data_IF_196784402533
#
_entry.id   IF_196784402533
#
_cell.length_a   1.000
_cell.length_b   1.000
_cell.length_c   1.000
_cell.angle_alpha   90.00
_cell.angle_beta   90.00
_cell.angle_gamma   90.00
#
_symmetry.space_group_name_H-M   'P 1'
#
loop_
_entity.id
_entity.type
_entity.pdbx_description
1 polymer ?
#
# COMPACT_ATOMS: atom_id res chain seq x y z
N UNK A 1 -10.96 19.03 -8.48
CA UNK A 1 -11.76 18.74 -7.36
C UNK A 1 -12.18 17.52 -6.97
N UNK A 2 -11.95 16.65 -5.87
CA UNK A 2 -12.07 15.06 -5.97
C UNK A 2 -13.72 14.66 -6.00
N UNK A 3 -13.72 14.06 -7.18
CA UNK A 3 -15.37 13.37 -7.56
C UNK A 3 -15.32 12.12 -6.70
N UNK A 4 -16.21 11.52 -5.96
CA UNK A 4 -16.63 9.89 -5.47
C UNK A 4 -17.95 9.94 -5.62
N UNK A 5 -18.36 8.31 -5.88
CA UNK A 5 -19.46 8.15 -6.06
C UNK A 5 -19.83 7.27 -5.16
N UNK A 6 -21.21 6.61 -4.27
CA UNK A 6 -21.34 5.43 -4.05
C UNK A 6 -21.71 4.40 -4.90
N UNK A 7 -21.76 3.32 -4.27
CA UNK A 7 -21.71 2.18 -5.35
C UNK A 7 -22.72 0.79 -4.63
N UNK A 8 -23.22 0.17 -5.12
CA UNK A 8 -23.15 -1.54 -4.90
C UNK A 8 -21.98 -2.34 -4.65
N UNK A 9 -22.06 -2.18 -3.19
CA UNK A 9 -20.97 -3.26 -3.19
C UNK A 9 -21.27 -4.79 -2.81
N UNK A 10 -20.29 -5.41 -3.99
CA UNK A 10 -20.28 -7.31 -3.79
C UNK A 10 -19.67 -7.28 -2.08
N UNK A 11 -20.17 -7.68 -1.15
CA UNK A 11 -19.18 -8.62 -0.19
C UNK A 11 -20.12 -9.77 0.88
N UNK A 12 -18.97 -9.97 1.56
CA UNK A 12 -19.71 -11.58 2.10
C UNK A 12 -20.64 -10.96 2.98
N UNK A 13 -21.92 -12.39 3.25
CA UNK A 13 -22.52 -12.19 4.20
C UNK A 13 -21.73 -12.23 5.65
N UNK A 14 -22.24 -12.13 6.75
CA UNK A 14 -21.18 -11.61 8.18
C UNK A 14 -20.70 -12.49 8.20
N UNK A 15 -21.54 -13.47 8.78
CA UNK A 15 -21.04 -14.80 9.12
C UNK A 15 -19.84 -15.45 8.13
N UNK A 16 -19.28 -15.28 6.87
CA UNK A 16 -18.66 -15.53 6.08
C UNK A 16 -17.25 -14.27 5.88
N UNK A 17 -17.25 -13.37 6.45
CA UNK A 17 -16.24 -12.46 6.04
C UNK A 17 -14.68 -12.71 6.31
N UNK A 18 -14.67 -13.77 7.38
CA UNK A 18 -13.55 -14.24 7.95
C UNK A 18 -13.19 -15.51 6.94
N UNK A 19 -13.69 -15.85 6.41
CA UNK A 19 -13.36 -17.08 5.57
C UNK A 19 -13.23 -16.40 3.99
N UNK A 20 -13.25 -15.01 3.66
CA UNK A 20 -13.40 -14.48 2.39
C UNK A 20 -12.40 -13.63 2.32
N UNK A 21 -12.28 -12.84 3.61
CA UNK A 21 -11.15 -12.01 3.35
C UNK A 21 -9.53 -12.63 3.43
N UNK A 22 -9.00 -11.79 2.64
CA UNK A 22 -7.12 -12.44 2.07
C UNK A 22 -6.64 -11.08 2.41
N UNK A 23 -4.99 -11.06 2.77
CA UNK A 23 -4.22 -10.11 2.23
C UNK A 23 -3.99 -9.53 1.04
N UNK A 24 -3.60 -8.58 0.71
CA UNK A 24 -3.62 -8.02 -0.94
C UNK A 24 -2.31 -8.71 -1.55
N UNK A 25 -2.58 -8.97 -2.51
CA UNK A 25 -1.72 -10.30 -3.65
C UNK A 25 -0.42 -9.67 -3.76
N UNK A 26 0.08 -8.36 -3.27
CA UNK A 26 1.36 -8.47 -3.65
C UNK A 26 2.55 -8.40 -2.56
N UNK A 27 1.22 -9.09 -0.90
CA UNK A 27 2.09 -8.96 0.13
C UNK A 27 2.71 -10.48 0.21
N UNK A 28 2.80 -11.49 -0.44
CA UNK A 28 2.84 -12.90 -0.51
C UNK A 28 2.96 -13.55 -1.72
N UNK A 29 3.84 -14.42 -2.01
CA UNK A 29 3.87 -15.18 -2.83
C UNK A 29 2.62 -15.96 -3.27
N UNK A 30 2.79 -17.20 -4.01
CA UNK A 30 1.74 -18.10 -4.57
C UNK A 30 2.10 -19.13 -4.05
N UNK A 31 2.61 -19.69 -3.04
CA UNK A 31 3.10 -20.79 -2.30
C UNK A 31 2.49 -20.49 -0.69
N UNK A 32 2.77 -19.72 -0.40
CA UNK A 32 2.32 -18.50 0.70
C UNK A 32 0.83 -18.28 0.75
N UNK A 33 0.11 -18.00 -0.60
CA UNK A 33 -1.38 -18.00 -0.54
C UNK A 33 -1.93 -19.26 -0.51
N UNK A 34 -1.35 -20.30 -1.40
CA UNK A 34 -1.57 -21.36 -1.05
C UNK A 34 -1.70 -22.41 0.25
N UNK A 35 -0.84 -22.08 1.02
CA UNK A 35 -0.50 -22.56 2.27
C UNK A 35 -1.62 -21.54 2.94
N UNK A 36 -2.22 -20.27 2.75
CA UNK A 36 -2.65 -19.29 3.92
C UNK A 36 -4.62 -19.67 3.65
N UNK A 37 -4.62 -20.08 2.14
CA UNK A 37 -5.89 -20.74 1.72
C UNK A 37 -6.00 -21.82 1.97
N UNK A 38 -4.93 -23.25 1.96
CA UNK A 38 -5.45 -24.01 2.38
C UNK A 38 -6.94 -24.82 2.09
N UNK A 39 -7.67 -25.74 2.89
CA UNK A 39 -8.51 -26.37 2.43
C UNK A 39 -10.06 -25.14 2.55
N UNK A 40 -9.90 -24.00 2.58
CA UNK A 40 -10.51 -23.12 2.08
C UNK A 40 -11.00 -22.79 0.93
N UNK A 41 -12.19 -22.82 0.41
CA UNK A 41 -12.53 -23.31 -1.12
C UNK A 41 -13.42 -21.65 -0.76
N UNK A 42 -13.50 -20.80 0.04
CA UNK A 42 -13.63 -19.66 0.22
C UNK A 42 -12.81 -18.24 -0.05
N UNK A 43 -11.76 -19.05 0.45
CA UNK A 43 -10.48 -17.81 0.48
C UNK A 43 -10.72 -17.09 -0.81
N UNK A 44 -10.37 -15.60 -0.84
CA UNK A 44 -10.80 -14.97 -2.05
C UNK A 44 -8.85 -14.84 -2.75
N UNK A 45 -8.00 -15.71 -2.24
CA UNK A 45 -6.96 -15.92 -3.16
C UNK A 45 -7.37 -16.47 -4.19
N UNK A 46 -8.32 -17.88 -3.79
CA UNK A 46 -8.43 -18.16 -5.31
C UNK A 46 -9.06 -17.49 -6.73
N UNK A 47 -9.60 -15.94 -5.92
CA UNK A 47 -9.98 -15.03 -7.24
C UNK A 47 -8.49 -13.83 -7.07
N UNK A 48 -8.00 -13.60 -6.51
CA UNK A 48 -6.68 -12.41 -6.75
C UNK A 48 -5.26 -13.58 -6.63
N UNK A 49 -5.08 -14.64 -6.90
CA UNK A 49 -4.12 -15.21 -6.71
C UNK A 49 -4.57 -16.63 -7.60
N UNK A 50 -5.36 -16.79 -8.35
CA UNK A 50 -5.91 -18.50 -9.05
C UNK A 50 -4.97 -19.56 -9.19
N UNK A 51 -3.65 -19.08 -9.51
CA UNK A 51 -2.52 -20.22 -9.77
C UNK A 51 -2.84 -21.16 -8.59
N UNK A 52 -3.10 -20.57 -7.77
CA UNK A 52 -3.04 -21.82 -6.58
C UNK A 52 -4.14 -22.80 -6.76
N UNK A 53 -5.03 -22.54 -7.76
CA UNK A 53 -5.84 -23.80 -8.39
C UNK A 53 -5.10 -24.83 -8.99
N UNK A 54 -3.84 -24.50 -9.80
CA UNK A 54 -3.31 -25.06 -10.17
C UNK A 54 -1.97 -25.90 -9.78
N UNK A 55 -1.28 -26.73 -10.46
CA UNK A 55 0.19 -27.48 -9.82
C UNK A 55 1.05 -26.62 -9.85
N UNK A 56 1.93 -27.08 -8.69
CA UNK A 56 2.97 -26.03 -8.04
C UNK A 56 3.96 -25.22 -9.41
N UNK A 57 4.17 -24.32 -9.34
CA UNK A 57 5.09 -23.89 -10.16
C UNK A 57 4.09 -23.09 -11.85
N UNK A 58 3.22 -23.30 -11.91
CA UNK A 58 2.19 -22.45 -12.92
C UNK A 58 2.51 -21.51 -12.60
N UNK A 59 2.89 -20.31 -14.06
CA UNK A 59 2.77 -18.97 -13.89
C UNK A 59 2.13 -18.37 -13.22
N UNK A 60 2.23 -17.18 -12.54
CA UNK A 60 0.63 -16.23 -12.38
C UNK A 60 0.51 -15.45 -13.98
N UNK A 61 1.13 -15.49 -14.78
CA UNK A 61 1.10 -14.62 -15.54
C UNK A 61 0.55 -15.85 -17.09
N UNK A 62 0.13 -17.28 -16.57
CA UNK A 62 -0.52 -18.14 -17.68
C UNK A 62 -2.20 -17.46 -17.90
N UNK A 63 -2.47 -17.78 -19.36
CA UNK A 63 -4.04 -17.01 -19.71
C UNK A 63 -4.70 -17.88 -18.87
N UNK A 64 -4.83 -19.22 -18.60
CA UNK A 64 -5.68 -19.79 -18.01
C UNK A 64 -6.18 -19.20 -15.93
N UNK A 65 -5.27 -18.85 -15.71
CA UNK A 65 -5.08 -18.03 -14.17
C UNK A 65 -5.96 -17.17 -14.72
N UNK A 66 -6.42 -16.06 -15.54
CA UNK A 66 -7.21 -15.09 -15.62
C UNK A 66 -8.43 -15.43 -16.01
N UNK A 67 -8.84 -16.71 -16.34
CA UNK A 67 -10.22 -17.27 -16.82
C UNK A 67 -10.79 -17.93 -15.50
N UNK A 68 -9.54 -18.50 -14.65
CA UNK A 68 -10.07 -19.50 -13.65
C UNK A 68 -10.32 -18.25 -12.77
N UNK A 69 -9.29 -16.63 -12.23
CA UNK A 69 -10.38 -15.95 -11.26
C UNK A 69 -11.76 -15.28 -12.09
N UNK A 70 -12.27 -15.29 -12.58
CA UNK A 70 -13.78 -14.67 -13.46
C UNK A 70 -14.03 -16.04 -13.20
N UNK A 71 -14.25 -17.76 -13.04
CA UNK A 71 -14.98 -18.35 -12.96
C UNK A 71 -15.34 -18.75 -11.28
N UNK A 72 -13.91 -18.14 -10.44
CA UNK A 72 -14.31 -18.24 -9.16
C UNK A 72 -15.07 -17.10 -8.35
N UNK A 73 -15.05 -16.03 -9.14
CA UNK A 73 -15.62 -15.07 -8.74
C UNK A 73 -17.29 -15.20 -9.38
N UNK A 74 -17.34 -15.55 -10.27
CA UNK A 74 -18.60 -16.34 -10.42
C UNK A 74 -19.21 -17.23 -9.85
N UNK A 75 -18.36 -18.53 -9.47
CA UNK A 75 -18.64 -19.29 -8.69
C UNK A 75 -18.92 -19.09 -6.48
N UNK A 76 -18.34 -17.52 -6.78
CA UNK A 76 -18.29 -16.91 -5.11
C UNK A 76 -19.96 -16.36 -5.20
N UNK A 77 -20.13 -15.65 -6.17
CA UNK A 77 -21.59 -14.85 -6.43
C UNK A 77 -22.39 -16.24 -6.18
N UNK A 78 -22.26 -17.07 -7.06
CA UNK A 78 -23.38 -18.14 -7.44
C UNK A 78 -23.71 -19.01 -5.75
N UNK A 79 -22.93 -19.36 -4.73
CA UNK A 79 -23.06 -19.87 -3.89
C UNK A 79 -23.47 -19.36 -2.68
N UNK A 80 -23.40 -17.76 -3.39
CA UNK A 80 -23.79 -16.42 -2.06
C UNK A 80 -22.43 -16.66 -1.01
N UNK A 81 -21.30 -16.61 -1.58
CA UNK A 81 -20.31 -16.35 -0.35
C UNK A 81 -20.40 -14.63 -1.00
N UNK A 82 -20.44 -14.08 -1.84
CA UNK A 82 -20.44 -12.65 -2.15
C UNK A 82 -21.78 -12.71 -2.49
N UNK A 83 -22.19 -11.34 -1.99
CA UNK A 83 -23.85 -11.05 -2.49
C UNK A 83 -23.62 -9.29 -2.93
N UNK A 84 -24.51 -8.82 -3.80
CA UNK A 84 -24.34 -7.28 -3.93
C UNK A 84 -25.08 -6.70 -3.30
N UNK A 85 -25.05 -5.57 -2.80
CA UNK A 85 -26.15 -4.82 -1.98
C UNK A 85 -27.18 -4.30 -2.83
N UNK A 86 -28.34 -4.06 -2.61
CA UNK A 86 -29.29 -3.32 -3.23
C UNK A 86 -29.20 -2.20 -3.52
N UNK A 87 -28.46 -1.34 -2.79
CA UNK A 87 -28.72 0.36 -2.46
C UNK A 87 -27.20 0.63 -3.40
N UNK A 88 -26.97 1.51 -3.93
CA UNK A 88 -25.77 2.65 -3.40
C UNK A 88 -25.70 3.16 -2.48
N UNK A 89 -24.33 3.18 -2.20
CA UNK A 89 -23.80 3.57 -0.55
C UNK A 89 -22.31 3.85 -0.27
N UNK A 90 -22.07 4.05 0.72
CA UNK A 90 -20.37 4.22 0.82
C UNK A 90 -20.45 3.15 2.07
N UNK A 91 -19.35 2.95 2.71
CA UNK A 91 -18.95 2.26 3.77
C UNK A 91 -17.46 3.29 4.65
N UNK A 92 -17.52 2.84 6.14
CA UNK A 92 -16.37 2.88 6.75
C UNK A 92 -15.81 1.36 7.02
N UNK A 93 -14.28 1.35 6.55
CA UNK A 93 -13.32 0.23 6.73
C UNK A 93 -12.27 0.60 7.89
N UNK A 94 -12.67 0.01 8.84
CA UNK A 94 -11.87 0.29 10.04
C UNK A 94 -10.46 -0.80 10.41
N UNK A 95 -9.30 -0.45 10.47
CA UNK A 95 -7.97 -1.07 10.75
C UNK A 95 -7.78 -0.73 12.47
N UNK A 96 -7.33 -1.88 13.24
CA UNK A 96 -6.62 -1.72 14.27
C UNK A 96 -5.10 -2.38 14.31
N UNK A 97 -3.96 -2.29 14.44
CA UNK A 97 -2.69 -2.62 14.48
C UNK A 97 -2.46 -1.99 16.02
N UNK A 98 -2.03 -2.65 16.81
CA UNK A 98 -1.14 -2.42 17.92
C UNK A 98 -1.85 -1.40 18.97
N UNK A 99 -3.23 -1.57 18.98
CA UNK A 99 -3.71 -0.38 19.63
C UNK A 99 -4.21 0.77 19.12
N UNK A 100 -3.74 1.15 17.90
CA UNK A 100 -4.33 2.46 17.27
C UNK A 100 -5.17 1.67 15.81
N UNK A 101 -6.71 2.36 15.89
CA UNK A 101 -7.10 2.24 14.90
C UNK A 101 -7.09 3.32 13.64
N UNK A 102 -7.32 3.29 12.80
CA UNK A 102 -7.32 3.72 11.54
C UNK A 102 -8.74 3.86 10.91
N UNK A 103 -9.77 4.44 10.54
CA UNK A 103 -11.05 4.51 9.75
C UNK A 103 -10.75 4.86 8.02
N UNK A 104 -11.30 4.56 7.31
CA UNK A 104 -11.32 4.99 5.93
C UNK A 104 -12.55 4.93 5.22
N UNK A 105 -12.81 5.91 4.54
CA UNK A 105 -14.38 5.60 3.60
C UNK A 105 -14.02 5.03 2.71
N UNK A 106 -14.68 4.00 2.23
CA UNK A 106 -14.50 3.01 1.15
C UNK A 106 -15.95 3.42 0.06
N UNK A 107 -15.40 4.02 -1.36
CA UNK A 107 -15.91 4.94 -2.13
C UNK A 107 -15.35 4.41 -3.81
N UNK A 108 -16.16 4.96 -4.77
CA UNK A 108 -15.92 4.97 -5.78
C UNK A 108 -15.36 6.33 -6.28
N UNK A 109 -13.64 5.82 -6.36
CA UNK A 109 -13.33 7.27 -7.00
C UNK A 109 -12.89 7.36 -8.61
N UNK A 110 -13.27 8.56 -9.00
CA UNK A 110 -13.39 8.98 -11.01
C UNK A 110 -12.04 9.09 -11.42
N UNK A 111 -12.48 8.13 -12.34
CA UNK A 111 -11.30 7.94 -13.07
C UNK A 111 -10.69 9.20 -13.92
N UNK A 112 -11.11 9.85 -14.49
CA UNK A 112 -10.92 10.99 -14.99
C UNK A 112 -10.04 12.15 -13.97
N UNK A 113 -10.54 11.87 -12.82
CA UNK A 113 -9.72 12.53 -11.61
C UNK A 113 -8.00 12.11 -10.99
N UNK A 114 -8.22 10.56 -11.50
CA UNK A 114 -6.67 9.52 -12.05
C UNK A 114 -5.73 10.51 -13.04
N UNK A 115 -6.29 10.39 -14.02
CA UNK A 115 -5.51 10.89 -15.26
C UNK A 115 -5.61 11.96 -15.35
N UNK A 116 -6.44 13.08 -15.01
CA UNK A 116 -6.09 14.71 -14.55
C UNK A 116 -5.26 14.71 -13.81
N UNK A 117 -4.77 14.09 -12.87
CA UNK A 117 -3.87 14.54 -11.49
C UNK A 117 -4.44 15.01 -10.29
N UNK A 118 -6.04 14.86 -10.26
CA UNK A 118 -6.64 15.03 -9.35
C UNK A 118 -6.21 14.05 -7.92
N UNK A 119 -5.93 12.83 -8.41
CA UNK A 119 -5.46 11.76 -7.78
C UNK A 119 -3.65 11.57 -7.71
N UNK A 120 -3.24 12.02 -7.04
CA UNK A 120 -1.82 12.56 -7.38
C UNK A 120 -1.14 10.95 -6.41
N UNK A 121 0.02 10.90 -7.39
CA UNK A 121 1.19 9.69 -7.29
C UNK A 121 2.70 10.17 -6.86
N UNK A 122 2.93 9.59 -6.46
CA UNK A 122 4.49 9.53 -5.56
C UNK A 122 5.25 8.37 -6.12
N UNK A 123 4.66 7.27 -6.60
CA UNK A 123 5.44 6.30 -7.22
C UNK A 123 5.31 5.78 -9.01
N UNK A 124 6.38 5.44 -9.97
CA UNK A 124 6.03 5.13 -10.85
C UNK A 124 5.61 3.41 -10.99
N UNK A 125 4.91 3.43 -11.79
CA UNK A 125 4.78 1.61 -11.91
C UNK A 125 5.31 1.23 -13.01
N UNK A 126 5.47 -0.10 -12.94
CA UNK A 126 5.87 -1.03 -13.63
C UNK A 126 5.06 -1.81 -14.98
N UNK A 127 5.76 -2.01 -15.96
CA UNK A 127 3.92 -1.47 -16.78
C UNK A 127 3.85 -3.27 -17.08
N UNK A 128 5.11 -4.10 -16.66
CA UNK A 128 4.32 -5.38 -16.57
C UNK A 128 3.70 -6.13 -15.71
N UNK A 129 3.44 -5.82 -13.97
CA UNK A 129 2.50 -5.57 -13.32
C UNK A 129 0.97 -4.38 -13.73
N UNK A 130 1.58 -3.79 -14.17
CA UNK A 130 -0.14 -2.98 -14.61
C UNK A 130 -0.37 -3.29 -15.72
N UNK A 131 -0.34 -4.48 -16.14
CA UNK A 131 -0.83 -4.84 -17.37
C UNK A 131 -1.55 -6.65 -17.13
N UNK A 132 -0.77 -6.88 -15.97
CA UNK A 132 -1.31 -7.89 -15.17
C UNK A 132 -2.54 -7.60 -14.66
N UNK A 133 -2.35 -6.88 -13.34
CA UNK A 133 -3.94 -5.94 -12.81
C UNK A 133 -4.63 -5.46 -13.88
N UNK A 134 -4.22 -4.83 -14.77
CA UNK A 134 -5.76 -4.92 -16.05
C UNK A 134 -6.58 -6.07 -16.94
N UNK A 135 -5.58 -6.78 -16.99
CA UNK A 135 -5.89 -8.63 -17.30
C UNK A 135 -7.13 -8.86 -16.25
N UNK A 136 -6.94 -8.68 -14.99
CA UNK A 136 -7.29 -9.08 -14.05
C UNK A 136 -8.90 -8.35 -13.66
N UNK A 137 -8.28 -6.75 -13.73
CA UNK A 137 -9.98 -5.81 -13.71
C UNK A 137 -10.97 -6.02 -15.05
N UNK A 138 -9.89 -6.17 -16.46
CA UNK A 138 -10.60 -7.31 -17.41
C UNK A 138 -11.82 -7.93 -17.49
N UNK A 139 -11.01 -9.05 -16.71
CA UNK A 139 -11.63 -10.56 -17.22
C UNK A 139 -12.69 -10.38 -15.87
N UNK A 140 -12.72 -9.94 -14.52
CA UNK A 140 -13.65 -10.10 -13.38
C UNK A 140 -14.80 -8.66 -13.70
N UNK A 141 -14.34 -7.58 -14.72
CA UNK A 141 -15.41 -6.74 -14.92
C UNK A 141 -15.38 -5.89 -13.44
N UNK A 142 -14.64 -5.82 -12.24
CA UNK A 142 -14.50 -5.59 -11.12
C UNK A 142 -13.25 -5.18 -10.79
N UNK A 143 -13.20 -4.34 -9.73
CA UNK A 143 -12.49 -4.27 -8.87
C UNK A 143 -12.80 -4.95 -7.43
N UNK A 144 -11.86 -5.99 -7.84
CA UNK A 144 -11.50 -6.76 -6.57
C UNK A 144 -11.27 -6.52 -5.50
N UNK A 145 -9.77 -5.87 -5.50
CA UNK A 145 -9.00 -5.08 -4.70
C UNK A 145 -9.09 -4.15 -4.28
N UNK A 146 -9.00 -3.28 -3.03
CA UNK A 146 -9.23 -1.95 -3.06
C UNK A 146 -8.05 -1.18 -2.97
N UNK A 147 -8.01 0.19 -3.70
CA UNK A 147 -6.89 0.90 -3.54
C UNK A 147 -7.19 1.67 -2.66
N UNK A 148 -5.61 2.22 -1.90
CA UNK A 148 -5.58 2.76 -0.60
C UNK A 148 -5.00 4.07 -0.93
N UNK A 149 -6.25 5.18 -0.55
CA UNK A 149 -5.64 6.82 -0.47
C UNK A 149 -5.77 7.36 1.04
N UNK A 150 -5.12 8.61 0.75
CA UNK A 150 -5.16 9.79 1.73
C UNK A 150 -5.46 11.20 1.29
N UNK A 151 -6.77 11.41 2.46
CA UNK A 151 -7.15 13.31 2.36
C UNK A 151 -6.51 14.04 3.47
N UNK A 152 -6.62 15.19 2.60
CA UNK A 152 -6.60 16.19 3.77
C UNK A 152 -7.44 16.19 5.10
N UNK A 153 -6.82 16.23 6.22
CA UNK A 153 -7.87 15.97 7.75
C UNK A 153 -9.25 17.00 7.44
N UNK A 154 -10.74 16.50 7.54
CA UNK A 154 -11.38 17.02 7.61
C UNK A 154 -12.76 16.30 8.84
N UNK A 155 -12.52 17.56 9.56
CA UNK A 155 -13.84 17.50 10.59
C UNK A 155 -14.86 17.32 10.53
N UNK A 156 -15.51 17.48 9.43
CA UNK A 156 -17.18 16.88 9.10
C UNK A 156 -16.89 15.67 8.81
N UNK A 157 -16.49 14.94 8.35
CA UNK A 157 -16.23 13.67 7.90
C UNK A 157 -15.41 12.51 9.19
N UNK A 158 -14.55 13.39 9.98
CA UNK A 158 -14.14 12.50 11.30
C UNK A 158 -15.54 12.52 12.13
N UNK A 159 -16.46 13.60 12.34
CA UNK A 159 -17.36 13.82 12.98
C UNK A 159 -18.36 12.63 12.75
N UNK A 160 -18.57 12.47 11.49
CA UNK A 160 -19.51 11.43 10.47
C UNK A 160 -19.03 10.12 10.87
N UNK A 161 -17.30 10.15 10.75
CA UNK A 161 -17.26 8.54 11.36
C UNK A 161 -17.12 7.85 12.43
N UNK A 162 -16.54 9.28 13.42
CA UNK A 162 -17.25 8.82 14.96
C UNK A 162 -18.12 8.40 15.03
N UNK A 163 -19.81 8.79 14.72
CA UNK A 163 -20.92 9.04 14.57
C UNK A 163 -21.20 7.27 14.34
N UNK A 164 -20.61 6.59 13.16
CA UNK A 164 -21.12 5.31 12.67
C UNK A 164 -20.08 4.55 13.93
N UNK A 165 -18.67 4.69 14.27
CA UNK A 165 -17.73 3.91 14.76
C UNK A 165 -18.53 3.91 16.62
N UNK A 166 -19.17 4.64 16.54
CA UNK A 166 -20.05 4.37 17.81
C UNK A 166 -21.32 3.37 18.39
N UNK A 167 -21.53 2.93 16.67
CA UNK A 167 -22.46 1.95 16.45
C UNK A 167 -21.98 0.63 16.59
N UNK A 168 -23.25 0.00 16.28
CA UNK A 168 -22.31 -1.66 15.83
C UNK A 168 -22.00 -2.02 14.85
N UNK A 169 -21.42 -2.52 14.19
CA UNK A 169 -20.39 -2.97 13.13
C UNK A 169 -21.01 -4.29 12.40
N UNK A 170 -21.17 -3.93 10.96
CA UNK A 170 -21.54 -4.90 10.16
C UNK A 170 -20.61 -6.16 10.34
N UNK A 171 -19.01 -5.84 10.35
CA UNK A 171 -18.23 -7.05 11.02
C UNK A 171 -17.24 -6.15 11.93
N UNK A 172 -16.97 -7.22 12.31
CA UNK A 172 -16.13 -7.45 13.45
C UNK A 172 -15.46 -8.64 13.99
N UNK A 173 -13.84 -8.25 13.09
CA UNK A 173 -13.14 -9.39 13.38
C UNK A 173 -11.63 -9.55 13.59
N UNK A 174 -10.80 -10.23 14.48
CA UNK A 174 -9.78 -10.68 13.95
C UNK A 174 -9.04 -11.01 13.23
N UNK A 175 -7.67 -10.90 11.73
CA UNK A 175 -7.78 -11.71 10.76
C UNK A 175 -6.35 -12.35 11.46
N UNK A 176 -6.85 -13.82 11.55
CA UNK A 176 -6.10 -14.88 12.21
C UNK A 176 -4.52 -14.76 11.89
N UNK A 177 -3.92 -14.89 10.96
CA UNK A 177 -2.65 -14.04 10.07
C UNK A 177 -1.62 -13.57 10.63
N UNK A 178 -1.90 -12.70 11.17
CA UNK A 178 -1.27 -10.89 11.74
C UNK A 178 -1.73 -10.55 13.02
N UNK A 179 -3.12 -10.91 13.42
CA UNK A 179 -3.91 -10.66 14.93
C UNK A 179 -3.94 -9.06 14.83
N UNK A 180 -4.73 -8.45 13.36
CA UNK A 180 -5.02 -7.24 13.31
C UNK A 180 -6.84 -7.43 13.18
N UNK A 181 -7.10 -6.35 14.03
CA UNK A 181 -8.76 -5.83 13.98
C UNK A 181 -9.09 -4.98 12.87
N UNK A 182 -10.52 -5.75 12.51
CA UNK A 182 -11.06 -4.94 11.11
C UNK A 182 -12.51 -4.88 11.71
N UNK A 183 -13.42 -4.21 11.32
CA UNK A 183 -14.30 -3.73 11.51
C UNK A 183 -15.27 -2.99 10.33
N UNK A 184 -16.47 -2.64 9.98
CA UNK A 184 -16.74 -2.41 8.60
C UNK A 184 -18.49 -1.95 8.97
N UNK A 185 -18.86 -0.99 8.30
CA UNK A 185 -19.75 -0.22 8.57
C UNK A 185 -20.51 0.58 7.36
N UNK A 186 -21.74 0.10 7.31
CA UNK A 186 -22.43 0.65 5.75
C UNK A 186 -23.08 1.56 6.21
N UNK A 187 -23.58 2.66 5.13
CA UNK A 187 -23.39 3.94 5.02
C UNK A 187 -24.45 4.19 4.31
N UNK A 188 -25.84 4.49 4.40
CA UNK A 188 -26.78 3.96 3.53
C UNK A 188 -27.90 5.13 3.84
N UNK A 189 -27.87 6.21 4.80
CA UNK A 189 -28.35 7.51 5.14
C UNK A 189 -28.50 8.40 3.88
N UNK A 190 -29.21 9.07 2.97
CA UNK A 190 -29.37 9.51 1.92
C UNK A 190 -28.28 10.83 2.72
N UNK A 191 -29.04 11.49 3.42
CA UNK A 191 -27.66 12.75 3.86
C UNK A 191 -26.27 12.27 4.58
N UNK A 192 -26.42 11.53 4.90
CA UNK A 192 -24.81 11.22 5.09
C UNK A 192 -23.95 10.52 3.54
N UNK A 193 -24.58 10.33 3.24
CA UNK A 193 -24.07 9.88 1.65
C UNK A 193 -23.75 11.12 0.84
N UNK A 194 -24.29 12.29 0.82
CA UNK A 194 -24.33 13.80 0.66
C UNK A 194 -23.17 13.99 1.09
N UNK A 195 -23.01 14.24 2.35
CA UNK A 195 -22.31 14.93 3.02
C UNK A 195 -21.18 14.47 3.04
N UNK A 196 -20.98 13.48 2.62
CA UNK A 196 -19.25 12.56 2.39
C UNK A 196 -19.20 13.17 0.53
N UNK A 197 -20.07 12.75 -0.09
CA UNK A 197 -20.30 13.95 -1.80
C UNK A 197 -19.66 15.15 -1.87
N UNK A 198 -19.90 16.00 -0.92
CA UNK A 198 -19.81 17.57 -0.82
C UNK A 198 -18.62 17.54 -0.47
N UNK A 199 -18.17 16.85 1.08
CA UNK A 199 -16.61 17.15 1.43
C UNK A 199 -15.77 16.84 0.65
N UNK A 200 -15.91 15.73 -0.19
CA UNK A 200 -14.85 15.23 -1.13
C UNK A 200 -14.89 16.45 -2.07
N UNK A 201 -15.89 16.48 -2.41
CA UNK A 201 -15.84 18.11 -4.01
C UNK A 201 -15.01 19.23 -3.56
N UNK A 202 -14.79 19.04 -2.28
CA UNK A 202 -14.24 20.43 -1.59
C UNK A 202 -12.62 20.26 -1.99
N UNK A 203 -12.25 19.09 -1.97
CA UNK A 203 -10.80 18.70 -1.49
C UNK A 203 -9.98 19.13 -2.76
N UNK A 204 -9.18 19.41 -3.12
CA UNK A 204 -8.14 19.80 -4.45
C UNK A 204 -7.68 18.21 -5.14
N UNK A 205 -7.15 17.68 -3.76
CA UNK A 205 -6.38 16.11 -4.41
C UNK A 205 -6.98 15.24 -2.91
N UNK A 206 -6.84 14.30 -4.06
CA UNK A 206 -6.47 12.60 -2.88
C UNK A 206 -4.89 12.39 -3.30
N UNK A 207 -4.49 11.38 -2.57
CA UNK A 207 -3.12 10.74 -2.58
C UNK A 207 -3.03 9.35 -2.47
N UNK A 208 -2.38 8.69 -3.64
CA UNK A 208 -2.28 7.31 -3.10
C UNK A 208 -1.03 6.97 -1.91
N UNK A 209 -1.54 6.19 -1.10
CA UNK A 209 -0.94 5.79 0.04
C UNK A 209 -0.40 4.22 -0.57
N UNK A 210 -0.70 3.65 -0.80
CA UNK A 210 -0.88 2.27 -1.15
C UNK A 210 -1.53 1.68 -2.58
N UNK A 211 -1.13 0.60 -3.01
CA UNK A 211 -1.65 0.36 -4.55
C UNK A 211 -1.49 1.06 -6.20
N UNK A 212 -0.41 1.38 -5.79
CA UNK A 212 -0.40 2.58 -7.41
C UNK A 212 -0.41 1.50 -8.97
N UNK A 213 -0.26 0.21 -8.88
CA UNK A 213 -0.45 -0.56 -9.79
C UNK A 213 -1.86 -0.73 -10.23
N UNK A 214 -2.85 -0.71 -8.84
CA UNK A 214 -4.07 -1.50 -8.64
C UNK A 214 -4.84 -0.19 -9.45
N UNK A 215 -4.45 1.30 -8.93
CA UNK A 215 -5.07 2.28 -9.55
C UNK A 215 -4.70 2.63 -10.53
N UNK A 216 -3.79 2.46 -11.33
CA UNK A 216 -3.06 2.41 -12.90
C UNK A 216 -4.31 1.67 -13.83
N UNK A 217 -4.31 0.05 -12.98
CA UNK A 217 -5.20 -0.77 -13.75
C UNK A 217 -6.54 -0.43 -13.66
N UNK A 218 -7.18 -0.12 -12.67
CA UNK A 218 -8.62 0.28 -12.55
C UNK A 218 -8.42 1.51 -13.89
N UNK A 219 -8.13 2.62 -13.23
CA UNK A 219 -8.45 3.63 -14.15
C UNK A 219 -8.38 4.00 -15.58
N UNK A 220 -7.43 2.90 -15.97
CA UNK A 220 -6.90 2.30 -17.96
C UNK A 220 -7.61 1.73 -18.28
N UNK A 221 -8.39 0.66 -17.40
CA UNK A 221 -9.38 -0.36 -17.98
C UNK A 221 -10.95 0.63 -17.96
N UNK A 222 -10.90 1.56 -16.86
CA UNK A 222 -12.33 2.37 -17.03
C UNK A 222 -12.35 3.33 -18.27
N UNK A 223 -11.24 4.00 -18.59
CA UNK A 223 -11.16 5.01 -19.51
C UNK A 223 -11.17 4.44 -21.01
N UNK A 224 -10.68 2.23 -21.01
CA UNK A 224 -10.77 1.77 -22.14
C UNK A 224 -12.56 1.61 -22.22
N UNK A 225 -13.09 0.98 -21.47
CA UNK A 225 -14.55 1.00 -21.31
C UNK A 225 -15.28 2.24 -21.77
N UNK A 226 -14.81 3.62 -21.10
CA UNK A 226 -15.80 4.22 -21.66
C UNK A 226 -15.45 4.59 -23.17
N UNK A 227 -14.08 4.55 -23.86
CA UNK A 227 -13.76 4.50 -25.21
C UNK A 227 -14.43 3.88 -26.36
N UNK A 228 -14.07 2.48 -25.38
CA UNK A 228 -14.90 1.27 -26.75
C UNK A 228 -16.88 1.50 -26.49
N UNK A 229 -17.38 2.34 -25.09
CA UNK A 229 -19.13 2.53 -25.44
C UNK A 229 -19.35 4.11 -26.20
N UNK A 230 -20.13 3.31 -27.19
CA UNK A 230 -20.51 4.48 -28.19
C UNK A 230 -21.73 4.91 -27.55
N UNK A 231 -22.08 4.55 -26.15
CA UNK A 231 -23.47 4.96 -25.67
C UNK A 231 -23.03 5.36 -24.25
N UNK A 232 -21.55 5.95 -23.84
CA UNK A 232 -20.92 6.02 -22.70
C UNK A 232 -21.49 7.88 -22.39
N UNK A 233 -22.31 8.00 -20.99
CA UNK A 233 -22.83 9.22 -20.58
C UNK A 233 -21.82 9.86 -19.37
N UNK A 234 -20.67 8.96 -18.87
CA UNK A 234 -20.14 9.76 -17.83
C UNK A 234 -20.63 8.85 -16.59
N UNK A 235 -21.68 8.15 -16.58
CA UNK A 235 -21.90 7.88 -15.00
C UNK A 235 -22.28 6.63 -14.66
N UNK A 236 -21.60 5.78 -15.68
CA UNK A 236 -21.82 4.42 -15.96
C UNK A 236 -20.05 3.77 -14.57
N UNK A 237 -20.66 2.57 -13.79
CA UNK A 237 -19.80 2.16 -12.82
C UNK A 237 -18.37 1.58 -13.35
N UNK A 238 -17.76 1.86 -14.48
CA UNK A 238 -15.73 1.58 -14.98
C UNK A 238 -16.13 2.97 -15.00
N UNK A 239 -16.36 4.38 -14.90
CA UNK A 239 -15.73 5.61 -15.11
C UNK A 239 -15.79 5.54 -12.77
N UNK A 240 -15.69 4.86 -11.97
CA UNK A 240 -14.99 4.97 -10.87
C UNK A 240 -14.38 3.43 -10.48
N UNK A 241 -13.53 4.31 -9.75
CA UNK A 241 -13.24 2.59 -9.19
C UNK A 241 -12.76 2.62 -7.56
N UNK A 242 -12.70 1.68 -7.02
CA UNK A 242 -12.84 1.21 -5.75
C UNK A 242 -11.68 1.82 -4.96
N UNK A 243 -11.91 2.78 -4.00
CA UNK A 243 -10.40 3.27 -2.91
C UNK A 243 -10.94 3.37 -1.74
N UNK A 244 -10.29 2.75 -0.42
CA UNK A 244 -10.30 3.29 0.82
C UNK A 244 -10.05 4.49 1.08
N UNK A 245 -10.14 5.75 1.45
CA UNK A 245 -9.29 7.01 1.64
C UNK A 245 -9.85 7.38 3.15
N UNK A 246 -8.48 7.50 3.54
CA UNK A 246 -8.32 7.53 5.18
C UNK A 246 -7.67 8.87 5.48
N UNK A 247 -7.87 9.71 6.55
CA UNK A 247 -7.40 11.05 6.70
C UNK A 247 -6.01 10.64 6.82
N UNK A 248 -4.96 12.05 6.16
CA UNK A 248 -3.36 11.80 6.51
C UNK A 248 -3.00 11.79 7.83
N UNK A 249 -3.49 12.21 8.76
CA UNK A 249 -3.64 11.96 10.18
C UNK A 249 -3.64 10.54 10.69
N UNK A 250 -4.37 9.77 10.03
CA UNK A 250 -4.67 8.95 11.01
C UNK A 250 -3.33 7.58 10.62
N UNK A 251 -2.88 7.63 9.53
CA UNK A 251 -2.33 6.55 8.84
C UNK A 251 -0.89 6.49 9.46
N UNK A 252 -0.28 5.59 9.37
CA UNK A 252 0.79 4.67 9.80
C UNK A 252 1.76 4.85 8.85
N UNK A 253 3.10 5.54 9.19
CA UNK A 253 4.29 5.02 8.10
C UNK A 253 5.18 4.12 8.60
N UNK A 254 5.67 3.20 8.62
CA UNK A 254 6.56 2.67 8.58
C UNK A 254 7.84 2.86 8.00
N UNK A 255 8.82 2.71 8.70
CA UNK A 255 10.36 2.43 8.20
C UNK A 255 10.62 1.31 7.39
N UNK A 256 10.94 1.82 6.13
CA UNK A 256 11.86 0.71 5.03
C UNK A 256 13.22 0.77 4.74
N UNK A 257 13.53 -0.05 5.61
CA UNK A 257 15.58 -0.75 5.98
C UNK A 257 15.82 -1.04 4.64
N UNK A 258 17.06 -1.54 4.61
CA UNK A 258 18.05 -1.39 3.62
C UNK A 258 19.38 -2.30 4.38
N UNK A 259 19.43 -3.71 3.66
CA UNK A 259 20.57 -4.50 3.98
C UNK A 259 21.43 -4.58 2.71
N UNK A 260 22.57 -4.42 2.98
CA UNK A 260 23.50 -4.58 2.01
C UNK A 260 24.74 -5.93 1.92
N UNK A 261 24.86 -6.30 0.99
CA UNK A 261 25.82 -7.36 1.00
C UNK A 261 27.42 -7.28 0.90
N UNK A 262 27.86 -6.59 0.71
CA UNK A 262 29.28 -5.55 0.68
C UNK A 262 29.45 -4.63 1.22
N UNK A 263 30.67 -4.04 1.36
CA UNK A 263 31.35 -2.44 1.46
C UNK A 263 31.75 -1.81 0.31
N UNK A 264 31.49 -2.91 -1.03
CA UNK A 264 32.32 -2.14 -1.76
C UNK A 264 34.19 -1.99 -1.99
N UNK A 265 34.39 -3.65 -1.32
CA UNK A 265 36.16 -3.96 -1.15
C UNK A 265 36.35 -2.82 0.11
N UNK A 266 35.41 -2.42 0.68
CA UNK A 266 36.47 -1.93 1.77
C UNK A 266 36.34 -2.20 3.15
N UNK A 267 37.36 -2.24 4.18
CA UNK A 267 37.65 -2.23 5.05
C UNK A 267 36.47 -1.88 6.07
N UNK A 268 35.94 -1.85 7.28
CA UNK A 268 34.81 -1.32 7.80
C UNK A 268 35.56 -0.03 8.10
N UNK A 269 36.96 -0.68 9.09
CA UNK A 269 37.50 0.95 9.13
C UNK A 269 37.63 2.25 8.39
N UNK A 270 38.04 2.02 7.44
CA UNK A 270 37.65 2.60 5.66
C UNK A 270 36.19 3.18 5.64
N UNK A 271 35.58 3.02 5.37
CA UNK A 271 34.22 2.95 5.44
C UNK A 271 33.48 3.93 5.99
N UNK A 272 33.72 3.49 7.89
CA UNK A 272 33.30 4.43 8.54
C UNK A 272 34.10 5.75 8.52
N UNK A 273 35.12 6.15 8.25
CA UNK A 273 36.03 7.05 8.04
C UNK A 273 35.94 8.32 7.00
N UNK A 274 34.82 7.23 5.45
CA UNK A 274 34.45 7.68 4.60
C UNK A 274 33.22 8.19 5.06
N UNK A 275 31.99 7.23 6.01
CA UNK A 275 31.21 7.95 6.12
C UNK A 275 31.04 9.46 7.45
N UNK A 276 32.00 9.13 7.67
CA UNK A 276 32.37 10.97 8.73
C UNK A 276 32.28 11.98 7.66
N UNK A 277 32.83 11.49 6.28
CA UNK A 277 33.04 13.33 5.82
C UNK A 277 31.45 13.57 5.62
N UNK A 278 30.28 13.22 5.44
CA UNK A 278 29.26 13.40 5.03
C UNK A 278 28.14 13.51 6.36
N UNK A 279 28.41 12.32 7.51
CA UNK A 279 27.52 12.09 8.55
C UNK A 279 28.40 12.29 9.89
N UNK A 280 27.66 12.75 11.35
CA UNK A 280 28.47 12.29 12.64
C UNK A 280 28.13 11.11 12.25
N UNK A 281 29.00 10.35 12.75
CA UNK A 281 28.90 8.83 13.43
C UNK A 281 29.32 8.32 14.84
N UNK A 282 28.62 8.07 15.18
CA UNK A 282 28.69 7.63 16.99
C UNK A 282 28.33 5.81 17.38
N UNK A 283 29.38 5.82 17.63
CA UNK A 283 29.45 4.21 17.98
C UNK A 283 28.01 3.99 19.40
N UNK A 284 26.74 2.98 18.79
CA UNK A 284 26.31 2.79 20.07
C UNK A 284 25.72 1.56 20.72
N UNK A 285 27.05 0.81 20.58
CA UNK A 285 27.28 -0.37 21.27
C UNK A 285 26.34 -1.69 20.37
N UNK A 286 26.28 -2.80 21.19
CA UNK A 286 25.60 -3.56 20.89
C UNK A 286 24.09 -3.72 20.75
N UNK A 287 23.71 -3.06 21.69
CA UNK A 287 22.22 -2.71 21.88
C UNK A 287 21.27 -1.94 21.03
N UNK A 288 20.43 -2.27 20.36
CA UNK A 288 19.33 -2.14 18.62
C UNK A 288 19.52 -0.61 19.36
N UNK A 289 19.65 0.33 18.01
CA UNK A 289 19.70 1.77 18.12
C UNK A 289 18.47 2.21 16.88
N UNK A 290 17.24 3.02 17.62
CA UNK A 290 16.45 3.49 16.21
C UNK A 290 16.72 4.70 16.39
N UNK A 291 16.82 5.34 15.04
CA UNK A 291 16.60 6.80 14.50
C UNK A 291 15.69 6.93 15.37
N UNK A 292 15.92 8.39 15.89
CA UNK A 292 15.34 9.52 16.80
C UNK A 292 14.47 9.92 15.57
N UNK A 293 14.98 10.76 14.60
CA UNK A 293 14.57 12.23 14.31
C UNK A 293 14.80 12.31 12.52
N UNK A 294 14.28 12.89 11.55
CA UNK A 294 14.50 12.84 9.99
C UNK A 294 16.24 13.61 10.29
N UNK A 295 16.94 12.80 9.03
CA UNK A 295 18.43 13.07 9.12
C UNK A 295 19.17 12.13 10.23
N UNK A 296 18.44 11.68 10.92
CA UNK A 296 19.38 10.33 11.42
C UNK A 296 18.76 8.79 10.72
N UNK A 297 20.07 8.29 10.78
CA UNK A 297 20.19 6.80 10.77
C UNK A 297 20.76 5.80 11.71
N UNK A 298 20.18 4.60 11.50
CA UNK A 298 21.05 3.62 12.27
C UNK A 298 21.53 2.69 11.76
N UNK A 299 22.80 2.42 11.59
CA UNK A 299 23.75 1.58 11.08
C UNK A 299 23.88 0.18 11.73
N UNK A 300 23.93 -0.77 11.24
CA UNK A 300 24.36 -1.60 12.09
C UNK A 300 25.80 -2.54 11.53
N UNK A 301 26.91 -2.75 11.92
CA UNK A 301 28.01 -3.04 11.61
C UNK A 301 28.77 -3.87 12.32
N UNK A 302 29.21 -4.99 12.06
CA UNK A 302 30.62 -5.88 12.75
C UNK A 302 30.01 -6.08 14.15
N UNK A 303 28.79 -6.17 14.60
CA UNK A 303 28.21 -6.18 15.66
C UNK A 303 27.83 -5.07 16.55
N UNK A 304 28.32 -3.90 16.10
CA UNK A 304 27.80 -2.84 16.44
C UNK A 304 26.94 -1.84 15.48
N UNK A 305 25.63 -1.11 16.92
CA UNK A 305 24.99 -0.16 16.20
C UNK A 305 25.68 1.24 16.36
N UNK A 306 25.18 1.96 14.91
CA UNK A 306 26.02 3.42 15.08
C UNK A 306 24.50 4.53 14.23
N UNK A 307 24.77 5.32 15.30
CA UNK A 307 24.02 6.57 14.85
C UNK A 307 24.91 7.30 13.43
N UNK A 308 24.06 7.71 12.74
CA UNK A 308 24.49 8.80 11.44
C UNK A 308 23.89 10.20 11.23
N UNK A 309 24.12 10.93 12.01
CA UNK A 309 23.65 12.11 11.89
C UNK A 309 23.75 12.54 10.02
N UNK A 310 23.29 13.09 9.73
CA UNK A 310 23.61 13.71 8.12
C UNK A 310 24.05 14.94 8.46
N UNK A 311 25.13 15.65 8.05
CA UNK A 311 25.66 16.66 8.38
C UNK A 311 24.82 18.08 7.59
N UNK A 312 24.70 19.59 8.09
CA UNK A 312 24.22 20.45 7.20
C UNK A 312 24.92 20.65 5.54
N UNK A 313 24.44 20.93 5.28
CA UNK A 313 24.77 20.92 3.73
C UNK A 313 24.89 19.42 2.33
N UNK A 314 24.70 18.51 3.17
CA UNK A 314 24.86 17.35 2.57
C UNK A 314 23.56 16.75 2.04
N UNK A 315 22.39 17.27 2.45
CA UNK A 315 20.93 17.37 1.88
C UNK A 315 20.05 19.14 1.74
N UNK A 316 19.13 19.19 0.90
CA UNK A 316 18.18 20.89 0.53
C UNK A 316 17.07 20.64 1.23
N UNK A 317 16.78 20.81 2.44
CA UNK A 317 15.14 20.84 3.09
C UNK A 317 14.68 22.03 2.15
N UNK A 318 15.12 22.53 0.92
CA UNK A 318 14.11 23.28 0.00
C UNK A 318 13.45 22.56 -1.31
N UNK A 319 13.78 21.30 -1.24
CA UNK A 319 13.57 20.15 -2.35
C UNK A 319 13.03 19.18 -1.99
N UNK A 320 11.71 19.08 -1.87
CA UNK A 320 10.81 18.10 -1.47
C UNK A 320 11.35 16.38 -1.52
N UNK A 321 12.17 16.15 -2.54
CA UNK A 321 13.33 14.73 -2.87
C UNK A 321 14.27 14.72 -1.56
N UNK A 322 15.17 15.86 -1.78
CA UNK A 322 16.47 16.15 -1.44
C UNK A 322 16.64 15.81 0.11
N UNK A 323 15.57 16.53 0.94
CA UNK A 323 15.35 16.59 2.47
C UNK A 323 15.05 15.05 2.74
N UNK A 324 14.25 14.19 1.72
CA UNK A 324 14.28 12.71 2.58
C UNK A 324 15.59 11.81 2.38
N UNK A 325 15.46 10.77 4.26
CA UNK A 325 16.68 10.25 4.41
C UNK A 325 16.89 9.32 3.37
N UNK A 326 15.74 9.06 2.53
CA UNK A 326 15.52 7.95 1.20
C UNK A 326 16.54 8.51 0.68
N UNK A 327 16.49 9.31 0.35
CA UNK A 327 17.59 10.07 -0.77
C UNK A 327 19.04 10.37 -0.35
N UNK A 328 19.09 11.06 0.56
CA UNK A 328 20.15 11.24 1.82
C UNK A 328 21.03 10.23 1.59
N UNK A 329 20.64 8.61 2.02
CA UNK A 329 21.04 7.65 1.84
C UNK A 329 21.34 6.95 0.66
N UNK A 330 20.32 6.97 -0.34
CA UNK A 330 20.91 6.28 -1.52
C UNK A 330 21.87 7.46 -2.37
N UNK A 331 22.22 8.62 -2.06
CA UNK A 331 23.07 9.29 -2.66
C UNK A 331 24.50 9.08 -2.10
N UNK A 332 24.52 9.46 -0.77
CA UNK A 332 25.91 9.60 -0.04
C UNK A 332 26.35 8.09 0.51
N UNK A 333 25.69 7.01 0.92
CA UNK A 333 25.68 5.84 1.00
C UNK A 333 25.74 4.68 -0.30
N UNK A 334 24.40 4.78 -0.58
CA UNK A 334 24.56 3.49 -1.52
C UNK A 334 25.10 3.95 -2.72
N UNK A 335 25.30 4.85 -3.69
CA UNK A 335 25.96 5.46 -4.40
C UNK A 335 27.30 5.80 -4.65
N UNK A 336 27.70 6.81 -3.74
CA UNK A 336 28.68 6.92 -3.23
C UNK A 336 29.98 6.20 -2.89
N UNK A 337 29.62 6.07 -1.71
CA UNK A 337 30.50 4.47 -0.89
C UNK A 337 30.31 3.60 -1.28
N UNK A 338 29.05 2.79 -1.90
CA UNK A 338 28.98 1.23 -2.00
C UNK A 338 28.76 1.63 -3.48
N UNK A 339 28.62 2.31 -4.64
CA UNK A 339 28.37 2.14 -5.96
C UNK A 339 26.99 1.31 -5.88
N UNK A 340 25.99 1.42 -5.39
CA UNK A 340 24.68 0.54 -5.64
C UNK A 340 24.00 1.92 -6.19
N UNK A 341 24.44 2.18 -7.70
CA UNK A 341 23.19 2.89 -8.20
C UNK A 341 21.69 2.55 -8.95
N UNK A 342 21.57 1.51 -9.63
CA UNK A 342 20.42 0.57 -9.10
C UNK A 342 20.02 0.12 -8.36
N UNK A 343 18.92 0.57 -7.48
CA UNK A 343 18.02 0.17 -6.16
C UNK A 343 17.27 -1.01 -6.47
N UNK A 344 16.51 -1.15 -7.54
CA UNK A 344 15.65 -2.07 -8.12
C UNK A 344 16.32 -3.09 -8.82
N UNK A 345 17.36 -3.36 -9.64
CA UNK A 345 18.36 -4.06 -9.78
C UNK A 345 19.05 -5.00 -9.48
N UNK A 346 19.64 -4.18 -8.96
CA UNK A 346 20.88 -4.33 -8.12
C UNK A 346 20.71 -6.06 -7.03
N UNK A 347 21.46 -6.64 -7.20
CA UNK A 347 21.51 -7.75 -5.78
C UNK A 347 22.29 -7.87 -5.00
N UNK A 348 23.10 -6.53 -4.75
CA UNK A 348 24.08 -6.26 -3.77
C UNK A 348 23.34 -6.17 -2.34
N UNK A 349 21.61 -5.53 -2.52
CA UNK A 349 20.86 -4.49 -1.55
C UNK A 349 19.55 -5.37 -1.90
N UNK A 350 19.07 -5.65 -0.44
CA UNK A 350 17.56 -5.76 -0.30
C UNK A 350 16.88 -5.18 0.69
N UNK A 351 15.57 -5.23 0.83
CA UNK A 351 14.46 -4.43 1.83
C UNK A 351 14.09 -5.21 2.59
N UNK A 352 13.79 -4.34 3.84
CA UNK A 352 13.01 -4.58 5.10
C UNK A 352 12.28 -3.71 5.26
N UNK A 353 10.82 -4.17 5.48
CA UNK A 353 9.84 -3.12 5.90
C UNK A 353 9.70 -3.55 7.53
N UNK A 354 9.61 -2.18 7.78
CA UNK A 354 9.88 -1.50 9.70
C UNK A 354 8.62 -2.74 10.42
N UNK A 355 7.61 -3.07 9.77
CA UNK A 355 7.02 -4.38 10.52
C UNK A 355 7.51 -5.04 11.27
N UNK A 356 9.11 -6.04 10.41
CA UNK A 356 9.61 -7.06 11.05
C UNK A 356 10.74 -6.31 11.92
N UNK A 357 11.03 -5.34 12.59
CA UNK A 357 11.40 -4.64 13.45
C UNK A 357 13.13 -4.33 12.74
N UNK A 358 14.03 -3.73 14.09
CA UNK A 358 15.35 -3.69 13.87
C UNK A 358 16.20 -5.13 14.12
N UNK A 359 15.61 -5.95 15.00
CA UNK A 359 16.05 -7.25 14.87
C UNK A 359 16.00 -8.31 13.76
N UNK A 360 15.59 -7.99 12.87
CA UNK A 360 15.22 -8.43 11.42
C UNK A 360 16.62 -8.31 10.91
N UNK A 361 17.28 -6.54 10.76
CA UNK A 361 18.16 -5.94 10.41
C UNK A 361 19.01 -7.04 10.88
N UNK A 362 19.41 -6.95 12.00
CA UNK A 362 20.85 -7.64 13.04
C UNK A 362 21.05 -8.87 12.89
N UNK A 363 19.58 -9.51 12.76
CA UNK A 363 19.58 -11.14 11.88
C UNK A 363 20.05 -11.33 10.78
N UNK A 364 19.91 -10.94 9.93
CA UNK A 364 20.16 -11.12 8.38
C UNK A 364 22.05 -10.37 8.21
N UNK A 365 22.07 -9.76 9.14
CA UNK A 365 23.81 -9.30 9.19
C UNK A 365 24.46 -10.21 9.94
N UNK A 366 23.75 -10.79 10.75
CA UNK A 366 24.92 -12.00 12.28
C UNK A 366 24.92 -13.22 11.40
N UNK A 367 23.34 -13.65 10.19
CA UNK A 367 23.85 -15.10 9.79
C UNK A 367 24.83 -14.90 8.89
N UNK A 368 25.47 -13.83 8.15
CA UNK A 368 26.25 -13.79 7.33
C UNK A 368 25.70 -13.53 6.08
N UNK A 369 24.20 -13.48 6.10
CA UNK A 369 23.67 -13.10 4.62
C UNK A 369 24.08 -12.06 4.15
N UNK A 370 24.39 -10.93 4.90
CA UNK A 370 24.93 -9.65 4.57
C UNK A 370 25.23 -8.90 5.36
N UNK A 371 26.33 -7.71 4.80
CA UNK A 371 27.40 -7.10 5.84
C UNK A 371 27.05 -6.08 6.81
N UNK A 372 25.75 -5.23 5.91
CA UNK A 372 25.46 -4.27 6.47
C UNK A 372 24.29 -3.95 6.80
N UNK A 373 23.79 -3.46 7.57
CA UNK A 373 22.31 -2.88 7.82
C UNK A 373 21.76 -1.06 8.30
N UNK A 374 21.05 -0.89 7.39
CA UNK A 374 20.67 0.49 7.39
C UNK A 374 19.32 0.70 7.65
N UNK A 375 18.53 1.49 9.00
CA UNK A 375 17.43 2.14 8.95
C UNK A 375 17.57 3.24 8.98
N UNK A 376 16.53 3.42 8.83
CA UNK A 376 16.50 4.90 8.40
C UNK A 376 14.47 5.38 9.35
N UNK A 377 14.74 7.04 9.20
CA UNK A 377 13.33 7.40 9.84
C UNK A 377 12.56 7.21 9.18
N UNK A 378 11.18 7.31 9.24
CA UNK A 378 10.10 6.63 8.63
C UNK A 378 9.56 8.70 7.84
N UNK A 379 9.08 8.33 6.57
CA UNK A 379 8.71 9.64 5.78
C UNK A 379 7.50 9.78 6.43
N UNK A 380 6.48 10.95 6.82
CA UNK A 380 5.17 11.43 6.79
C UNK A 380 4.63 11.79 6.06
N UNK A 381 3.51 11.57 6.02
CA UNK A 381 1.96 11.81 5.38
C UNK A 381 2.40 13.36 4.56
N UNK A 382 2.39 14.54 5.47
CA UNK A 382 3.35 15.36 4.45
C UNK A 382 3.71 15.68 3.63
N UNK A 383 5.30 14.88 3.89
CA UNK A 383 6.50 14.40 2.92
C UNK A 383 5.81 14.41 1.57
N UNK A 384 4.93 12.75 1.55
CA UNK A 384 4.86 12.49 0.13
C UNK A 384 3.49 13.25 -0.41
N UNK A 385 2.49 13.88 0.57
CA UNK A 385 1.34 14.87 0.17
C UNK A 385 2.56 16.25 -0.94
N UNK A 386 3.58 16.93 -0.23
CA UNK A 386 4.29 17.75 -1.07
C UNK A 386 5.02 17.35 -2.27
N UNK A 387 5.78 16.23 -2.17
CA UNK A 387 6.30 15.69 -3.41
C UNK A 387 5.03 15.32 -4.41
N UNK A 388 4.37 14.54 -4.22
CA UNK A 388 3.01 14.49 -4.89
C UNK A 388 2.65 15.62 -5.57
N UNK A 389 1.68 16.60 -4.74
CA UNK A 389 1.83 18.16 -5.34
C UNK A 389 2.94 18.65 -6.02
N UNK A 390 3.85 18.62 -6.02
CA UNK A 390 5.72 19.24 -7.09
C UNK A 390 5.17 18.28 -8.43
N UNK A 391 4.51 17.61 -8.10
CA UNK A 391 4.73 16.22 -9.64
C UNK A 391 5.97 15.42 -9.76
N UNK A 392 6.82 15.17 -8.46
CA UNK A 392 8.17 14.47 -8.59
C UNK A 392 7.44 13.01 -7.77
N UNK A 393 8.49 12.29 -8.34
CA UNK A 393 8.82 11.23 -7.68
C UNK A 393 9.61 10.53 -6.69
N UNK A 394 9.13 9.89 -5.38
CA UNK A 394 9.78 9.75 -4.87
C UNK A 394 10.86 8.36 -5.27
N UNK A 395 12.22 8.37 -4.39
CA UNK A 395 12.82 7.19 -4.64
C UNK A 395 11.89 5.93 -4.48
N UNK A 396 12.43 4.51 -5.46
CA UNK A 396 11.81 3.11 -4.45
C UNK A 396 12.06 2.89 -3.44
N UNK A 397 11.08 2.31 -2.91
CA UNK A 397 11.38 1.30 -1.73
C UNK A 397 10.99 2.61 -0.41
N UNK A 398 10.94 3.57 -0.78
CA UNK A 398 10.43 4.88 0.70
C UNK A 398 9.20 5.03 1.61
N UNK A 399 8.41 3.88 0.85
CA UNK A 399 7.58 4.00 1.94
C UNK A 399 6.70 2.68 1.98
N UNK A 400 6.27 2.61 3.45
CA UNK A 400 5.73 1.23 3.86
C UNK A 400 4.05 1.53 4.93
N UNK A 401 3.53 1.52 4.23
CA UNK A 401 2.14 1.85 5.05
C UNK A 401 1.23 0.47 5.43
N UNK A 402 1.11 0.52 6.86
CA UNK A 402 0.10 -0.47 7.69
C UNK A 402 -0.57 -0.11 8.66
N UNK A 403 -2.01 -0.77 8.57
CA UNK A 403 -2.16 -2.25 8.02
C UNK A 403 -2.58 -1.97 6.97
N UNK A 404 -1.79 -3.24 5.74
CA UNK A 404 -2.43 -3.48 4.58
C UNK A 404 -3.63 -3.62 4.29
N UNK A 405 -4.81 -2.93 3.65
CA UNK A 405 -6.17 -3.25 3.12
C UNK A 405 -6.15 -4.72 3.14
N UNK A 406 -7.43 -5.38 3.32
CA UNK A 406 -7.62 -6.61 3.24
C UNK A 406 -8.61 -6.41 2.36
N UNK A 407 -8.48 -7.46 1.21
CA UNK A 407 -9.42 -7.85 0.09
C UNK A 407 -10.62 -8.97 0.37
N UNK A 408 -11.22 -8.41 -0.24
CA UNK A 408 -13.03 -9.55 -0.16
C UNK A 408 -13.54 -8.80 1.21
N UNK A 409 -13.64 -7.74 1.38
CA UNK A 409 -14.51 -7.41 2.58
C UNK A 409 -15.83 -6.34 1.57
N UNK A 410 -15.70 -6.12 0.45
CA UNK A 410 -16.15 -5.60 -0.43
C UNK A 410 -15.52 -5.11 -1.77
N UNK A 411 -16.03 -5.41 -2.51
CA UNK A 411 -15.82 -5.40 -4.27
C UNK A 411 -16.50 -4.21 -5.18
N UNK A 412 -15.93 -3.83 -6.10
CA UNK A 412 -16.82 -3.01 -6.79
C UNK A 412 -16.79 -3.66 -8.14
N UNK A 413 -18.01 -3.73 -8.85
CA UNK A 413 -18.30 -4.43 -10.12
C UNK A 413 -18.57 -2.77 -10.95
N UNK A 414 -18.53 -3.25 -12.27
CA UNK A 414 -17.36 -2.68 -13.21
C UNK A 414 -18.59 -2.48 -14.17
N UNK A 415 -20.20 -3.19 -13.99
CA UNK A 415 -21.29 -2.86 -14.91
C UNK A 415 -22.69 -3.34 -14.01
#
# INVERSE_FOLDING_TARGET
MATIKPFKGIRPPKDLVEKVESRPYDVLDSEEARAEAGDNEMSLYHIIKPEIDFPVGTSEYDPRVYEKAAENFQKFQDKGWLVQDDKEQYYIYAQTMNGKTQYGLVVGAFVDDYMNGVIKKHELTRRDKEEDRMKHVRINNANIEPVFFAYPDNKVLDDLIKRYAATEPEYDFIAPVDGFGHKFWVISDDNDIKTITDEFAKMPSLYIADGHHRSAAAALVGAEKAKNNPKHRGDEEYNYFMAVCFQASQLTILDYNRVVKDLNRMESKEFLQKLARNFIVEDKGEEIYKPQRLHEFSMYLDGHWYSLTAKEGTYDDTDPIGVLDVDISSRLILDDLLGIRDLRGSNRIDFVGGLRGLEELKRRVDSGGMRMALALYPVTMQQIMDIADSGKIMPPKATWFEPKLRSGIVIHKLS
#
